data_IF_647011137694
#
_entry.id   IF_647011137694
#
_cell.length_a   1.000
_cell.length_b   1.000
_cell.length_c   1.000
_cell.angle_alpha   90.00
_cell.angle_beta   90.00
_cell.angle_gamma   90.00
#
_symmetry.space_group_name_H-M   'P 1'
#
loop_
_entity.id
_entity.type
_entity.pdbx_description
1 polymer ?
#
# COMPACT_ATOMS: atom_id res chain seq x y z
N UNK A 1 12.78 22.35 -6.04
CA UNK A 1 11.60 21.71 -6.93
C UNK A 1 11.52 20.12 -6.87
N UNK A 2 10.13 20.14 -6.26
CA UNK A 2 9.67 18.71 -6.51
C UNK A 2 9.70 17.91 -7.39
N UNK A 3 10.18 16.65 -7.80
CA UNK A 3 10.08 15.28 -8.48
C UNK A 3 9.00 14.46 -8.35
N UNK A 4 8.15 15.29 -7.88
CA UNK A 4 6.75 14.30 -7.41
C UNK A 4 5.79 14.28 -8.32
N UNK A 5 5.35 13.33 -8.82
CA UNK A 5 4.44 12.83 -9.82
C UNK A 5 2.95 12.55 -8.61
N UNK A 6 2.04 13.04 -9.18
CA UNK A 6 0.39 12.57 -8.92
C UNK A 6 -0.37 11.16 -9.19
N UNK A 7 0.16 10.13 -8.67
CA UNK A 7 -1.06 9.28 -9.02
C UNK A 7 -1.91 9.16 -8.77
N UNK A 8 -2.89 8.52 -9.58
CA UNK A 8 -4.49 7.76 -9.25
C UNK A 8 -4.88 6.52 -9.56
N UNK A 9 -5.24 6.09 -8.00
CA UNK A 9 -5.60 4.58 -7.81
C UNK A 9 -7.08 4.39 -8.02
N UNK A 10 -7.37 3.12 -7.61
CA UNK A 10 -8.80 2.64 -7.23
C UNK A 10 -8.55 1.39 -7.04
N UNK A 11 -10.02 0.83 -5.90
CA UNK A 11 -9.90 -1.01 -5.86
C UNK A 11 -11.00 -1.40 -7.62
N UNK A 12 -11.13 -2.47 -7.70
CA UNK A 12 -10.81 -2.88 -9.01
C UNK A 12 -12.61 -2.64 -9.54
N UNK A 13 -13.33 -2.60 -8.24
CA UNK A 13 -15.02 -2.18 -9.03
C UNK A 13 -14.89 -0.22 -8.89
N UNK A 14 -14.20 0.14 -8.18
CA UNK A 14 -14.31 1.29 -8.78
C UNK A 14 -15.09 2.27 -7.17
N UNK A 15 -15.31 1.39 -6.02
CA UNK A 15 -15.90 1.91 -5.24
C UNK A 15 -15.10 3.08 -4.16
N UNK A 16 -13.81 2.30 -4.11
CA UNK A 16 -12.69 3.06 -3.14
C UNK A 16 -11.82 3.79 -4.05
N UNK A 17 -11.24 5.13 -4.23
CA UNK A 17 -10.39 5.50 -5.26
C UNK A 17 -9.55 6.89 -4.07
N UNK A 18 -8.35 7.26 -5.05
CA UNK A 18 -7.22 7.54 -4.38
C UNK A 18 -6.20 9.04 -5.06
N UNK A 19 -6.16 9.24 -4.66
CA UNK A 19 -4.81 10.29 -5.24
C UNK A 19 -3.85 10.36 -4.11
N UNK A 20 -2.36 10.28 -4.41
CA UNK A 20 -1.10 10.58 -4.03
C UNK A 20 -0.22 10.97 -4.71
N UNK A 21 1.00 11.73 -3.86
CA UNK A 21 2.02 12.29 -4.52
C UNK A 21 3.35 11.49 -4.46
N UNK A 22 4.33 10.93 -4.98
CA UNK A 22 5.30 10.29 -4.95
C UNK A 22 6.23 10.52 -5.82
N UNK A 23 7.14 10.64 -5.82
CA UNK A 23 8.47 10.16 -6.80
C UNK A 23 8.11 9.32 -8.08
N UNK A 24 8.72 9.50 -8.80
CA UNK A 24 8.65 8.46 -9.88
C UNK A 24 8.39 7.26 -9.41
N UNK A 25 7.53 6.08 -9.68
CA UNK A 25 7.51 4.70 -9.15
C UNK A 25 8.17 4.05 -10.42
N UNK A 26 9.65 3.27 -9.94
CA UNK A 26 10.11 3.01 -10.88
C UNK A 26 10.40 1.38 -10.29
N UNK A 27 10.37 1.23 -8.85
CA UNK A 27 10.63 0.26 -8.25
C UNK A 27 9.28 -0.26 -7.25
N UNK A 28 9.07 -1.81 -7.18
CA UNK A 28 7.89 -2.50 -6.36
C UNK A 28 8.40 -3.45 -5.28
N UNK A 29 7.86 -4.02 -4.29
CA UNK A 29 8.20 -4.44 -3.22
C UNK A 29 7.29 -5.89 -3.45
N UNK A 30 7.35 -7.10 -2.99
CA UNK A 30 6.99 -8.07 -3.04
C UNK A 30 7.43 -8.67 -1.42
N UNK A 31 6.58 -9.23 -0.27
CA UNK A 31 6.74 -9.46 0.77
C UNK A 31 6.51 -10.83 0.69
N UNK A 32 7.19 -12.24 1.27
CA UNK A 32 6.82 -13.30 1.79
C UNK A 32 6.14 -13.48 2.92
N UNK A 33 5.99 -12.36 3.81
CA UNK A 33 5.02 -13.27 4.75
C UNK A 33 3.80 -13.46 4.43
N UNK A 34 3.09 -13.93 5.63
CA UNK A 34 1.52 -15.00 5.20
C UNK A 34 1.09 -14.60 5.09
N UNK A 35 0.71 -13.24 4.98
CA UNK A 35 -0.62 -12.29 4.30
C UNK A 35 0.06 -11.57 3.36
N UNK A 36 0.74 -11.23 2.87
CA UNK A 36 1.77 -11.04 1.44
C UNK A 36 1.69 -11.38 0.60
N UNK A 37 1.68 -13.02 0.83
CA UNK A 37 2.22 -13.67 -0.17
C UNK A 37 0.47 -14.55 -0.69
N UNK A 38 -0.05 -14.22 0.09
CA UNK A 38 -1.61 -14.75 -0.10
C UNK A 38 -2.16 -13.48 -0.87
N UNK A 39 -1.72 -12.14 -0.70
CA UNK A 39 -2.84 -11.19 -1.22
C UNK A 39 -1.79 -11.04 -2.94
N UNK A 40 -0.49 -11.60 -3.06
CA UNK A 40 0.09 -11.48 -4.62
C UNK A 40 0.21 -10.10 -5.07
N UNK A 41 0.46 -9.45 -4.03
CA UNK A 41 0.72 -8.10 -4.62
C UNK A 41 1.74 -8.02 -4.69
N UNK A 42 1.85 -6.19 -5.55
CA UNK A 42 3.11 -5.54 -5.46
C UNK A 42 2.89 -4.09 -4.80
N UNK A 43 3.63 -4.19 -3.47
CA UNK A 43 3.45 -3.04 -2.58
C UNK A 43 5.04 -1.91 -3.04
N UNK A 44 4.16 -0.54 -2.89
CA UNK A 44 5.50 0.75 -2.85
C UNK A 44 6.46 0.27 -2.05
N UNK A 45 7.29 0.73 -2.05
CA UNK A 45 8.98 0.67 -2.05
C UNK A 45 8.82 1.59 -0.59
N UNK A 46 8.33 2.76 -0.75
CA UNK A 46 8.35 3.68 0.31
C UNK A 46 7.17 3.51 1.55
N UNK A 47 7.40 3.85 2.25
CA UNK A 47 6.02 3.99 3.19
C UNK A 47 5.62 5.87 2.68
N UNK A 48 4.59 6.11 2.72
CA UNK A 48 3.95 7.52 2.27
C UNK A 48 3.74 8.17 3.59
N UNK A 49 3.58 9.56 3.86
CA UNK A 49 2.94 10.25 4.63
C UNK A 49 1.62 10.34 4.49
N UNK A 50 0.52 10.84 5.60
CA UNK A 50 -0.77 11.22 5.33
C UNK A 50 -0.97 11.86 4.71
N UNK A 51 0.07 13.13 4.45
CA UNK A 51 -0.08 14.32 4.37
C UNK A 51 0.52 14.23 2.70
N UNK A 52 0.75 13.22 2.02
CA UNK A 52 1.08 12.88 0.73
C UNK A 52 -0.54 12.27 0.20
N UNK A 53 -1.77 11.99 0.92
CA UNK A 53 -2.40 10.92 0.60
C UNK A 53 -3.33 12.45 0.02
N UNK A 54 -3.69 12.73 -1.03
CA UNK A 54 -4.79 13.85 -1.29
C UNK A 54 -6.10 13.90 -1.25
N UNK A 55 -6.85 12.58 -1.76
CA UNK A 55 -8.22 12.23 -1.51
C UNK A 55 -8.22 10.39 -1.68
N UNK A 56 -9.22 10.60 -1.24
CA UNK A 56 -10.02 9.23 -0.53
C UNK A 56 -10.90 9.25 -0.53
N UNK A 57 -11.92 8.33 -1.47
CA UNK A 57 -13.02 8.39 -1.92
C UNK A 57 -13.86 7.11 -1.26
N UNK A 58 -14.93 6.95 -0.83
CA UNK A 58 -15.68 5.86 -0.79
C UNK A 58 -14.76 4.98 0.52
N UNK A 59 -14.53 5.94 1.43
CA UNK A 59 -14.03 5.13 2.91
C UNK A 59 -14.98 4.58 3.37
N UNK A 60 -16.19 4.83 3.38
CA UNK A 60 -17.30 3.32 3.87
C UNK A 60 -17.47 2.12 2.97
N UNK A 61 -16.79 2.14 2.20
CA UNK A 61 -17.05 0.83 1.42
C UNK A 61 -15.48 0.13 2.24
N UNK A 62 -14.57 0.87 2.50
CA UNK A 62 -13.47 -0.31 3.08
C UNK A 62 -13.61 -0.95 4.29
N UNK A 63 -13.10 -1.88 4.41
CA UNK A 63 -13.54 -2.67 5.22
C UNK A 63 -11.78 -3.23 6.11
N UNK A 64 -11.90 -3.65 7.44
CA UNK A 64 -10.38 -3.31 8.20
C UNK A 64 -9.87 -4.79 8.93
N UNK A 65 -8.64 -5.50 8.24
CA UNK A 65 -8.12 -6.64 8.66
C UNK A 65 -6.74 -6.43 9.34
N UNK A 66 -7.01 -7.09 10.43
CA UNK A 66 -5.94 -6.98 11.69
C UNK A 66 -5.20 -7.96 12.37
N UNK A 67 -4.25 -8.64 12.25
CA UNK A 67 -4.02 -9.87 12.99
C UNK A 67 -2.27 -10.17 13.65
N UNK A 68 -1.65 -10.62 14.30
CA UNK A 68 -1.36 -10.92 15.08
C UNK A 68 -1.13 -9.33 15.99
N UNK A 69 0.08 -9.06 15.86
CA UNK A 69 0.58 -7.87 17.86
C UNK A 69 -0.46 -6.37 17.05
N UNK A 70 -1.30 -6.86 15.41
CA UNK A 70 -2.39 -5.79 14.93
C UNK A 70 -1.28 -4.37 14.38
N UNK A 71 -0.04 -4.93 13.85
CA UNK A 71 0.93 -3.43 13.77
C UNK A 71 0.48 -2.88 12.34
N UNK A 72 -0.12 -3.54 11.55
CA UNK A 72 -0.76 -2.97 10.30
C UNK A 72 -2.08 -3.42 9.84
N UNK A 73 -3.12 -2.13 9.43
CA UNK A 73 -3.99 -2.00 9.17
C UNK A 73 -4.10 -2.69 8.08
N UNK A 74 -4.59 -3.50 7.67
CA UNK A 74 -5.23 -3.95 5.97
C UNK A 74 -6.16 -4.00 5.73
N UNK A 75 -6.36 -2.17 4.98
CA UNK A 75 -7.91 -2.20 4.30
C UNK A 75 -8.17 -2.85 3.23
N UNK A 76 -9.45 -3.47 2.57
CA UNK A 76 -9.88 -3.76 1.95
C UNK A 76 -11.56 -3.46 1.53
N UNK A 77 -11.40 -3.36 0.08
CA UNK A 77 -13.03 -2.88 -0.30
C UNK A 77 -14.06 -4.05 -0.06
N UNK A 78 -14.86 -3.87 0.46
CA UNK A 78 -16.01 -4.20 1.11
C UNK A 78 -17.16 -5.66 0.12
N UNK A 79 -16.92 -4.50 -1.58
CA UNK A 79 -17.15 -4.44 -2.94
C UNK A 79 -16.92 -5.88 -3.06
N UNK A 80 -15.13 -5.92 -3.95
CA UNK A 80 -14.25 -6.35 -4.62
C UNK A 80 -13.68 -7.07 -3.70
N UNK A 81 -13.16 -7.20 -2.78
CA UNK A 81 -12.04 -7.13 -1.99
C UNK A 81 -10.40 -6.91 -1.94
N UNK A 82 -10.41 -6.32 -3.38
CA UNK A 82 -8.99 -5.33 -3.26
C UNK A 82 -8.58 -4.70 -2.13
N UNK A 83 -7.35 -5.36 -1.92
CA UNK A 83 -6.60 -4.51 -0.65
C UNK A 83 -6.06 -2.85 -1.52
N UNK A 84 -6.57 -1.75 -1.28
CA UNK A 84 -5.63 -0.57 -2.16
C UNK A 84 -4.47 -0.24 -1.56
N UNK A 85 -4.62 -0.39 -0.13
CA UNK A 85 -3.32 -0.01 0.51
C UNK A 85 -3.45 -0.31 2.12
N UNK A 86 -2.57 -0.88 3.02
CA UNK A 86 -2.15 -0.69 4.16
C UNK A 86 -1.73 0.61 4.86
N UNK A 87 -2.16 0.39 6.30
CA UNK A 87 -1.74 1.48 6.60
C UNK A 87 -1.14 1.01 8.42
N UNK A 88 -0.21 1.59 8.68
CA UNK A 88 0.75 1.35 9.65
C UNK A 88 0.69 1.75 11.44
N UNK A 89 -0.19 0.83 12.09
CA UNK A 89 -0.89 0.99 13.25
C UNK A 89 -0.14 1.36 14.66
N UNK A 90 1.32 0.12 14.21
CA UNK A 90 2.16 0.57 15.26
C UNK A 90 3.95 0.40 14.61
N UNK A 91 4.94 0.10 15.01
CA UNK A 91 5.86 0.38 14.36
C UNK A 91 6.63 -0.90 15.12
N UNK A 92 6.80 -2.01 14.76
CA UNK A 92 7.69 -3.38 15.70
C UNK A 92 9.36 -2.17 15.73
N UNK A 93 10.02 -3.36 16.64
CA UNK A 93 11.44 -2.69 16.63
C UNK A 93 12.03 -3.74 15.39
N UNK A 94 11.66 -4.20 15.01
CA UNK A 94 11.68 -5.69 13.52
C UNK A 94 11.95 -4.57 12.17
N UNK A 95 11.17 -3.59 12.13
CA UNK A 95 10.75 -2.39 11.35
C UNK A 95 12.09 -1.55 11.31
N UNK A 96 12.08 -1.41 10.21
CA UNK A 96 13.35 -0.32 10.26
C UNK A 96 12.79 0.79 8.54
N UNK A 97 13.49 2.08 8.89
CA UNK A 97 13.56 2.83 7.97
C UNK A 97 12.66 4.11 8.37
N UNK A 98 11.37 4.28 7.32
CA UNK A 98 10.68 5.92 7.49
C UNK A 98 9.13 5.26 8.14
N UNK A 99 9.00 4.34 8.35
CA UNK A 99 7.56 3.67 8.85
C UNK A 99 7.04 4.37 10.29
N UNK A 100 5.90 4.87 10.02
CA UNK A 100 5.70 5.44 11.20
C UNK A 100 4.08 5.25 11.33
N UNK A 101 3.86 5.20 12.46
CA UNK A 101 1.85 5.26 12.56
C UNK A 101 1.37 6.29 11.56
N UNK A 102 0.43 5.27 10.88
CA UNK A 102 -0.29 6.73 9.89
C UNK A 102 -0.14 6.51 8.32
N UNK A 103 1.05 6.02 8.49
CA UNK A 103 1.93 5.81 6.80
C UNK A 103 1.01 4.84 6.32
N UNK A 104 1.14 5.15 4.80
CA UNK A 104 0.74 3.99 3.80
C UNK A 104 1.21 3.61 3.25
N UNK A 105 1.37 2.29 2.96
CA UNK A 105 2.01 1.46 1.77
C UNK A 105 0.82 1.29 0.70
N UNK A 106 1.31 1.48 -0.55
CA UNK A 106 0.02 1.37 -1.86
C UNK A 106 0.02 -0.03 -2.55
N UNK A 107 -1.03 -0.46 -2.61
CA UNK A 107 -0.94 -1.71 -3.97
C UNK A 107 -0.50 -0.88 -5.07
N UNK A 108 0.15 -1.08 -5.68
CA UNK A 108 0.41 -0.56 -7.03
C UNK A 108 -0.10 -1.30 -8.00
N UNK A 109 -0.91 -2.44 -7.90
CA UNK A 109 -1.73 -3.11 -9.00
C UNK A 109 -2.58 -2.49 -8.77
N UNK A 110 -3.27 -0.80 -8.05
CA UNK A 110 -4.14 0.05 -8.48
C UNK A 110 -4.52 0.81 -8.95
N UNK A 111 -2.98 1.23 -8.83
CA UNK A 111 -2.32 2.51 -9.88
C UNK A 111 -2.86 2.58 -11.33
N UNK A 112 -3.59 3.20 -11.23
CA UNK A 112 -4.36 3.66 -12.88
C UNK A 112 -3.03 3.71 -14.29
N UNK A 113 -1.76 4.83 -14.29
CA UNK A 113 -0.95 4.53 -15.03
C UNK A 113 0.32 3.75 -15.45
N UNK A 114 0.09 3.04 -14.19
CA UNK A 114 1.50 1.92 -13.66
C UNK A 114 1.42 0.53 -14.55
N UNK A 115 2.38 0.41 -14.98
CA UNK A 115 2.08 -1.10 -15.50
C UNK A 115 2.87 -2.29 -13.84
N UNK A 116 2.67 -2.74 -13.02
CA UNK A 116 3.90 -3.45 -12.45
C UNK A 116 4.23 -4.54 -12.82
N UNK A 117 4.20 -4.98 -13.88
CA UNK A 117 4.77 -5.69 -14.52
C UNK A 117 6.32 -5.56 -15.44
N UNK A 118 6.50 -4.14 -15.54
CA UNK A 118 7.53 -3.20 -15.85
C UNK A 118 8.71 -2.36 -14.59
N UNK A 119 7.88 -2.92 -13.49
CA UNK A 119 8.67 -2.14 -12.22
C UNK A 119 9.70 -3.26 -12.02
N UNK A 120 10.80 -2.65 -11.65
CA UNK A 120 11.90 -3.67 -10.82
C UNK A 120 11.60 -4.06 -9.25
N UNK A 121 11.30 -5.39 -8.88
CA UNK A 121 10.80 -5.99 -7.66
C UNK A 121 11.86 -6.43 -7.17
N UNK A 122 11.41 -5.92 -5.80
CA UNK A 122 12.57 -6.30 -4.50
C UNK A 122 11.73 -6.84 -3.47
N UNK A 123 12.11 -8.17 -3.18
CA UNK A 123 11.66 -9.22 -2.40
C UNK A 123 12.10 -8.92 -0.84
N UNK A 124 10.79 -9.31 -0.27
CA UNK A 124 11.23 -8.78 1.30
C UNK A 124 10.91 -9.83 1.74
N UNK A 125 11.97 -10.26 3.01
CA UNK A 125 11.99 -11.44 3.69
C UNK A 125 10.95 -11.35 4.80
N UNK A 126 9.76 -11.01 5.09
CA UNK A 126 9.00 -10.70 6.18
C UNK A 126 8.22 -12.02 6.92
N UNK A 127 8.77 -12.74 5.89
CA UNK A 127 8.32 -14.04 6.86
C UNK A 127 9.72 -14.40 7.98
N UNK A 128 10.78 -13.99 7.98
CA UNK A 128 12.12 -14.03 9.07
C UNK A 128 11.28 -12.81 9.99
N UNK A 129 11.09 -11.67 9.68
CA UNK A 129 10.63 -10.84 10.97
C UNK A 129 9.94 -11.27 12.17
#
# INVERSE_FOLDING_TARGET
>A
MSNETTYQASCHCGAVRFRFRSEEITKGCRCNCSICVRKGIVTSAAYLPPEDLEQIEGTSSLALYQFGDKDVNHHFCRTCGICPFVTVAAVPPTYGGTAKPGYYRINLGCVESLDVYALDIEIIDGRSL
#
